data_IF_469582207991
#
_entry.id   IF_469582207991
#
_cell.length_a   1.000
_cell.length_b   1.000
_cell.length_c   1.000
_cell.angle_alpha   90.00
_cell.angle_beta   90.00
_cell.angle_gamma   90.00
#
_symmetry.space_group_name_H-M   'P 1'
#
loop_
_entity.id
_entity.type
_entity.pdbx_description
1 polymer ?
#
# COMPACT_ATOMS: atom_id res chain seq x y z
N UNK A 1 30.73 67.14 33.67
CA UNK A 1 30.54 66.29 32.83
C UNK A 1 30.49 64.92 32.89
N UNK A 2 29.43 64.07 32.81
CA UNK A 2 29.75 62.37 32.68
C UNK A 2 29.02 62.04 31.12
N UNK A 3 29.96 61.11 30.43
CA UNK A 3 30.14 60.68 29.29
C UNK A 3 29.67 58.90 29.32
N UNK A 4 28.55 58.64 29.03
CA UNK A 4 27.97 57.37 28.54
C UNK A 4 28.67 56.90 27.24
N UNK A 5 28.98 55.66 27.07
CA UNK A 5 28.81 55.10 26.10
C UNK A 5 28.19 53.51 26.31
N UNK A 6 26.68 53.35 25.23
CA UNK A 6 25.98 52.27 25.00
C UNK A 6 26.65 51.61 24.13
N UNK A 7 25.80 50.33 23.93
CA UNK A 7 26.74 49.64 22.94
C UNK A 7 24.91 49.40 22.26
N UNK A 8 25.51 49.11 20.96
CA UNK A 8 23.98 49.45 19.72
C UNK A 8 23.16 48.65 19.78
N UNK A 9 22.96 47.63 21.05
CA UNK A 9 21.70 46.78 21.47
C UNK A 9 21.40 47.08 22.37
N UNK A 10 21.83 48.84 23.21
CA UNK A 10 21.78 48.82 24.50
C UNK A 10 21.54 48.23 25.58
N UNK A 11 22.85 47.13 25.86
CA UNK A 11 22.32 45.56 26.40
C UNK A 11 23.68 46.05 27.39
N UNK A 12 24.72 47.19 27.00
CA UNK A 12 26.12 47.47 28.11
C UNK A 12 26.13 48.92 27.74
N UNK A 13 25.82 49.73 29.52
CA UNK A 13 26.60 51.01 29.75
C UNK A 13 28.56 50.99 30.44
N UNK A 14 29.01 51.73 29.78
CA UNK A 14 30.38 52.25 30.34
C UNK A 14 30.64 53.52 30.50
N UNK A 15 30.97 53.65 31.59
CA UNK A 15 31.54 55.51 32.15
C UNK A 15 32.72 55.38 31.00
N UNK A 16 32.64 56.08 30.11
CA UNK A 16 34.24 56.98 29.21
C UNK A 16 35.10 58.05 30.08
N UNK A 17 33.95 59.04 30.26
CA UNK A 17 34.79 59.98 30.83
C UNK A 17 33.81 60.53 31.85
N UNK A 18 34.52 61.27 32.94
CA UNK A 18 33.70 61.90 33.90
C UNK A 18 34.47 62.80 34.51
N UNK A 19 33.46 64.14 34.73
CA UNK A 19 34.13 65.70 35.02
C UNK A 19 33.45 65.90 35.89
N UNK A 20 33.94 66.43 37.10
CA UNK A 20 32.66 66.51 38.13
C UNK A 20 33.27 68.50 38.55
N UNK A 21 32.55 69.15 38.26
CA UNK A 21 33.11 70.81 37.98
C UNK A 21 32.71 71.54 39.69
N UNK A 22 32.18 70.52 40.77
CA UNK A 22 32.95 70.70 41.87
C UNK A 22 32.07 69.58 43.47
N UNK A 23 33.24 69.24 44.27
CA UNK A 23 32.90 68.23 44.85
C UNK A 23 33.25 66.90 45.09
N UNK A 24 33.43 66.25 46.06
CA UNK A 24 33.50 64.69 45.95
C UNK A 24 32.42 64.12 45.31
N UNK A 25 32.44 63.13 44.62
CA UNK A 25 31.65 62.08 43.57
C UNK A 25 31.21 61.30 44.87
N UNK A 26 30.12 60.99 44.88
CA UNK A 26 28.90 60.04 45.76
C UNK A 26 28.28 59.21 44.93
N UNK A 27 28.17 58.19 45.43
CA UNK A 27 27.73 56.80 45.09
C UNK A 27 26.17 57.21 44.65
N UNK A 28 25.30 57.72 45.12
CA UNK A 28 24.13 58.23 45.16
C UNK A 28 24.33 59.50 43.86
N UNK A 29 25.15 60.56 43.81
CA UNK A 29 25.13 61.38 42.88
C UNK A 29 25.25 60.54 41.46
N UNK A 30 26.37 59.57 41.48
CA UNK A 30 26.72 59.40 40.17
C UNK A 30 25.47 58.42 39.83
N UNK A 31 24.79 57.24 40.77
CA UNK A 31 23.44 56.53 40.25
C UNK A 31 22.13 57.59 40.05
N UNK A 32 22.13 58.57 40.49
CA UNK A 32 20.86 59.75 39.89
C UNK A 32 21.37 60.33 38.61
N UNK A 33 22.85 60.47 38.09
CA UNK A 33 22.90 61.21 37.08
C UNK A 33 23.16 60.11 35.69
N UNK A 34 23.41 58.84 36.39
CA UNK A 34 23.26 57.89 35.49
C UNK A 34 21.46 57.23 34.91
N UNK A 35 20.68 57.83 36.03
CA UNK A 35 19.39 57.78 35.74
C UNK A 35 18.88 58.65 34.70
N UNK A 36 19.45 60.20 34.67
CA UNK A 36 19.02 60.99 34.32
C UNK A 36 19.44 60.70 32.19
N UNK A 37 20.48 59.95 32.44
CA UNK A 37 20.98 59.94 31.10
C UNK A 37 20.10 58.66 30.28
N UNK A 38 19.61 57.82 31.32
CA UNK A 38 18.26 57.30 30.97
C UNK A 38 18.41 55.68 30.92
N UNK A 39 19.59 55.42 31.79
CA UNK A 39 20.11 54.07 32.56
C UNK A 39 19.12 53.80 33.91
N UNK A 40 18.46 52.95 33.46
CA UNK A 40 17.22 52.73 34.32
C UNK A 40 17.53 50.94 34.97
N UNK A 41 18.35 50.27 34.34
CA UNK A 41 18.34 48.47 34.47
C UNK A 41 19.62 48.59 34.78
N UNK A 42 19.75 47.29 35.47
CA UNK A 42 21.44 46.55 35.26
C UNK A 42 22.31 47.36 36.14
N UNK A 43 22.18 48.24 36.34
CA UNK A 43 23.24 48.71 37.40
C UNK A 43 24.03 48.32 38.47
N UNK A 44 25.41 48.13 38.52
CA UNK A 44 26.43 47.23 39.43
C UNK A 44 26.83 48.35 40.42
N UNK A 45 26.17 48.24 41.51
CA UNK A 45 26.34 49.39 42.70
C UNK A 45 27.96 49.34 43.22
N UNK A 46 28.46 47.61 42.46
CA UNK A 46 29.68 47.64 42.85
C UNK A 46 30.79 48.34 42.32
N UNK A 47 30.79 48.31 40.40
CA UNK A 47 31.44 48.49 39.57
C UNK A 47 31.29 50.71 40.28
N UNK A 48 29.84 50.88 40.42
CA UNK A 48 29.56 52.44 40.69
C UNK A 48 30.88 52.72 42.02
N UNK A 49 30.84 51.99 43.18
CA UNK A 49 32.00 51.91 44.15
C UNK A 49 33.01 52.42 43.83
N UNK A 50 33.58 51.01 42.77
CA UNK A 50 34.72 51.44 41.90
C UNK A 50 35.19 52.63 41.24
N UNK A 51 34.16 53.06 40.30
CA UNK A 51 34.46 54.24 40.00
C UNK A 51 34.46 55.24 40.25
N UNK A 52 33.69 55.39 41.87
CA UNK A 52 33.82 56.42 42.69
C UNK A 52 35.12 56.66 43.28
N UNK A 53 35.67 55.63 44.00
CA UNK A 53 36.92 55.43 44.56
C UNK A 53 37.68 55.78 43.57
N UNK A 54 38.23 55.21 42.63
CA UNK A 54 39.16 55.72 41.45
C UNK A 54 39.12 57.01 41.52
N UNK A 55 37.76 58.02 41.05
CA UNK A 55 37.59 59.13 40.43
C UNK A 55 38.22 60.38 42.24
N UNK A 56 37.83 59.93 42.96
CA UNK A 56 38.19 60.39 44.17
C UNK A 56 39.51 60.48 44.43
N UNK A 57 40.28 59.48 44.23
CA UNK A 57 41.94 59.34 44.42
C UNK A 57 42.78 59.93 43.84
N UNK A 58 42.46 59.94 42.12
CA UNK A 58 43.24 60.02 41.12
C UNK A 58 42.69 61.34 40.27
N UNK A 59 41.71 61.77 40.54
CA UNK A 59 41.37 62.80 39.87
C UNK A 59 40.56 62.41 38.45
N UNK A 60 40.70 61.22 38.06
CA UNK A 60 40.78 60.92 36.70
C UNK A 60 39.76 59.58 36.40
N UNK A 61 39.04 59.12 35.70
CA UNK A 61 39.05 57.61 35.04
C UNK A 61 39.88 57.27 33.94
N UNK A 62 40.78 56.42 34.28
CA UNK A 62 42.67 55.72 33.61
C UNK A 62 41.52 54.58 32.52
N UNK A 63 40.38 53.91 33.01
CA UNK A 63 39.91 52.68 32.03
C UNK A 63 38.25 53.02 32.09
N UNK A 64 37.49 52.96 31.06
CA UNK A 64 35.98 52.49 30.49
C UNK A 64 35.41 51.75 31.40
N UNK A 65 34.70 51.79 32.32
CA UNK A 65 34.15 50.89 33.30
C UNK A 65 32.92 50.50 33.18
N UNK A 66 32.32 49.00 32.99
CA UNK A 66 31.27 48.67 32.68
C UNK A 66 30.45 49.26 33.98
N UNK A 67 28.86 49.75 34.14
CA UNK A 67 28.02 50.11 34.88
C UNK A 67 27.19 49.49 35.25
N UNK A 68 26.34 48.91 33.80
CA UNK A 68 25.18 48.82 34.08
C UNK A 68 25.64 47.53 33.60
N UNK A 69 24.31 46.41 32.62
CA UNK A 69 24.35 45.14 32.20
C UNK A 69 22.55 44.86 32.03
N UNK A 70 22.56 44.61 30.47
CA UNK A 70 21.03 44.58 30.66
C UNK A 70 21.23 42.48 30.51
N UNK A 71 19.75 42.43 30.97
CA UNK A 71 19.39 40.97 31.08
C UNK A 71 18.98 39.98 29.12
N UNK A 72 19.86 39.31 29.43
CA UNK A 72 19.59 39.37 27.87
C UNK A 72 18.51 37.96 27.85
N UNK A 73 17.44 38.38 27.05
CA UNK A 73 16.36 37.54 26.92
C UNK A 73 16.63 35.71 26.85
N UNK A 74 15.91 35.06 27.01
CA UNK A 74 16.16 33.59 26.73
C UNK A 74 15.03 33.08 25.65
N UNK A 75 15.76 32.25 24.99
CA UNK A 75 14.87 31.63 23.77
C UNK A 75 14.50 30.50 24.06
N UNK A 76 12.69 30.43 23.75
CA UNK A 76 12.09 29.46 24.04
C UNK A 76 12.57 28.01 23.63
N UNK A 77 11.82 27.12 24.30
CA UNK A 77 12.09 25.61 23.44
C UNK A 77 10.76 25.45 22.11
N UNK A 78 11.13 24.81 21.46
CA UNK A 78 9.91 24.38 20.35
C UNK A 78 9.69 22.88 20.73
N UNK A 79 8.72 22.65 19.91
CA UNK A 79 7.88 21.23 20.28
C UNK A 79 8.99 20.20 20.30
N UNK A 80 8.74 19.30 20.58
CA UNK A 80 10.21 18.13 21.04
C UNK A 80 8.84 16.37 20.93
N UNK A 81 9.65 16.29 19.67
CA UNK A 81 9.01 14.22 19.45
C UNK A 81 9.96 13.76 20.50
N UNK A 82 9.67 13.06 21.54
CA UNK A 82 10.80 11.69 22.48
C UNK A 82 9.98 10.82 22.42
N UNK A 83 11.27 9.93 21.65
CA UNK A 83 10.56 8.54 21.45
C UNK A 83 10.64 7.56 22.84
N UNK A 84 9.37 6.96 22.62
CA UNK A 84 9.52 5.60 23.51
C UNK A 84 9.78 4.40 23.56
N UNK A 85 10.26 4.24 21.85
CA UNK A 85 10.53 2.70 21.62
C UNK A 85 12.71 2.84 21.36
N UNK A 86 12.93 1.83 21.47
CA UNK A 86 14.67 1.66 21.36
C UNK A 86 15.05 1.44 19.67
N UNK A 87 15.90 1.58 19.15
CA UNK A 87 16.44 1.51 17.88
C UNK A 87 17.85 0.55 17.76
N UNK A 88 18.31 0.43 16.62
CA UNK A 88 20.03 -0.33 16.80
C UNK A 88 20.43 -0.19 15.37
N UNK A 89 21.49 0.21 14.93
CA UNK A 89 22.09 -0.14 13.81
C UNK A 89 22.26 -1.42 13.07
N UNK A 90 21.83 -1.69 12.04
CA UNK A 90 22.01 -3.25 11.81
C UNK A 90 23.09 -3.14 10.47
N UNK A 91 24.08 -3.96 10.57
CA UNK A 91 25.07 -3.71 9.70
C UNK A 91 24.84 -4.55 8.28
N UNK A 92 24.60 -3.99 7.67
CA UNK A 92 24.10 -5.03 5.81
C UNK A 92 25.10 -5.44 5.32
N UNK A 93 26.06 -6.79 5.10
CA UNK A 93 26.75 -7.01 3.70
C UNK A 93 26.25 -7.65 2.93
N UNK A 94 26.43 -7.27 1.83
CA UNK A 94 26.04 -7.18 0.32
C UNK A 94 27.17 -8.70 0.16
N UNK A 95 26.46 -9.70 -0.54
CA UNK A 95 26.96 -10.86 -1.23
C UNK A 95 28.26 -10.25 -1.82
N UNK A 96 28.69 -9.35 -2.59
CA UNK A 96 29.63 -8.90 -3.33
C UNK A 96 29.87 -7.55 -3.47
N UNK A 97 29.51 -6.92 -2.63
CA UNK A 97 30.29 -5.80 -2.55
C UNK A 97 31.08 -5.32 -0.90
N UNK A 98 32.11 -4.54 -1.31
CA UNK A 98 33.12 -3.83 0.36
C UNK A 98 32.14 -2.78 0.87
N UNK A 99 31.39 -2.80 0.38
CA UNK A 99 29.76 -1.70 0.80
C UNK A 99 29.32 -2.26 2.14
N UNK A 100 29.69 -1.60 2.92
CA UNK A 100 28.36 -2.13 4.06
C UNK A 100 27.89 -0.77 4.25
N UNK A 101 26.32 -1.54 4.25
CA UNK A 101 25.01 -0.64 4.39
C UNK A 101 25.04 -0.62 6.35
N UNK A 102 24.85 0.55 6.81
CA UNK A 102 24.17 0.41 7.77
C UNK A 102 22.45 0.67 7.73
N UNK A 103 21.52 -0.01 7.97
CA UNK A 103 20.09 -0.04 8.22
C UNK A 103 19.95 0.49 9.85
N UNK A 104 19.14 1.51 10.13
CA UNK A 104 18.54 1.78 11.73
C UNK A 104 17.34 1.32 11.69
N UNK A 105 16.98 -0.14 12.47
CA UNK A 105 15.72 -0.80 12.91
C UNK A 105 15.47 -0.37 14.32
N UNK A 106 14.15 0.04 14.74
CA UNK A 106 13.38 0.14 15.41
C UNK A 106 12.69 -1.59 16.35
N UNK A 107 12.84 -1.60 17.53
CA UNK A 107 11.80 -2.97 18.04
C UNK A 107 10.71 -2.69 17.28
N UNK A 108 10.18 -3.87 17.94
CA UNK A 108 8.70 -4.45 17.36
C UNK A 108 7.49 -3.88 18.61
N UNK A 109 6.92 -2.70 17.90
CA UNK A 109 5.77 -2.35 18.52
C UNK A 109 4.75 -3.05 18.93
N UNK A 110 3.77 -3.02 20.15
CA UNK A 110 2.37 -4.00 20.40
C UNK A 110 1.90 -2.88 19.96
N UNK A 111 0.62 -3.16 19.49
CA UNK A 111 -0.97 -1.88 19.51
C UNK A 111 -1.17 -1.54 20.53
N UNK A 112 -1.04 -0.38 21.26
CA UNK A 112 -1.86 0.37 21.95
C UNK A 112 -0.66 0.51 22.92
N UNK A 113 0.44 0.40 22.62
CA UNK A 113 1.80 0.60 23.27
C UNK A 113 2.91 1.73 23.02
N UNK A 114 3.11 3.01 23.79
CA UNK A 114 3.61 4.44 23.58
C UNK A 114 4.60 4.30 22.73
N UNK A 115 4.26 5.11 21.14
CA UNK A 115 5.57 5.26 20.20
C UNK A 115 6.44 6.32 20.40
N UNK A 116 5.78 7.32 20.70
CA UNK A 116 6.58 8.82 21.29
C UNK A 116 6.03 9.78 22.12
N UNK A 117 6.22 10.75 22.48
CA UNK A 117 5.70 12.37 23.56
C UNK A 117 5.71 13.32 23.06
N UNK A 118 4.81 13.52 22.30
CA UNK A 118 5.13 14.97 21.96
C UNK A 118 5.09 16.33 23.15
N UNK A 119 6.26 17.11 23.24
CA UNK A 119 6.63 18.25 24.34
C UNK A 119 6.21 19.03 24.25
N UNK A 120 5.51 20.14 24.62
CA UNK A 120 4.83 21.43 24.07
C UNK A 120 5.66 22.35 24.16
N UNK A 121 6.00 23.51 23.17
CA UNK A 121 7.07 24.22 23.28
C UNK A 121 7.25 25.38 24.50
N UNK A 122 7.77 25.50 25.09
CA UNK A 122 8.10 26.71 26.11
C UNK A 122 8.25 27.92 25.19
N UNK A 123 7.24 28.79 25.99
CA UNK A 123 7.69 30.49 25.22
C UNK A 123 9.12 31.03 26.00
N UNK A 124 9.88 31.55 25.42
CA UNK A 124 10.60 32.55 25.79
C UNK A 124 10.59 33.64 26.84
N UNK A 125 11.56 34.46 27.32
CA UNK A 125 11.21 35.02 28.54
C UNK A 125 12.13 36.38 27.96
N UNK A 126 11.28 37.18 27.97
CA UNK A 126 11.98 38.49 27.32
C UNK A 126 13.26 38.55 28.41
N UNK A 127 13.75 40.03 27.52
CA UNK A 127 15.34 40.41 28.24
C UNK A 127 14.93 41.69 28.84
N UNK A 128 15.74 42.64 29.17
CA UNK A 128 16.24 44.02 29.81
C UNK A 128 16.99 44.94 29.09
N UNK A 129 16.90 45.78 28.96
CA UNK A 129 18.17 46.48 27.63
C UNK A 129 18.90 47.08 29.40
N UNK A 130 19.70 47.59 29.47
CA UNK A 130 19.57 48.84 30.57
C UNK A 130 19.35 49.86 30.81
N UNK A 131 18.50 50.11 29.99
CA UNK A 131 17.65 51.48 29.93
C UNK A 131 16.11 51.08 30.03
N UNK A 132 16.19 49.92 30.05
CA UNK A 132 14.56 49.41 30.69
C UNK A 132 13.50 49.18 29.55
N UNK A 133 14.05 49.26 28.74
CA UNK A 133 13.39 48.70 27.05
C UNK A 133 13.85 47.05 27.29
N UNK A 134 12.05 46.36 26.99
CA UNK A 134 12.13 44.89 26.95
C UNK A 134 12.82 44.37 25.71
N UNK A 135 13.14 43.59 25.56
CA UNK A 135 14.16 42.53 24.39
C UNK A 135 13.71 41.46 24.19
N UNK A 136 12.87 40.92 22.89
CA UNK A 136 12.29 39.87 22.50
C UNK A 136 13.29 38.67 22.26
N UNK A 137 12.85 37.60 22.72
CA UNK A 137 13.77 36.42 22.82
C UNK A 137 13.37 36.16 21.37
N UNK A 138 14.37 35.52 20.60
CA UNK A 138 14.66 34.79 19.68
C UNK A 138 13.42 33.97 19.30
N UNK A 139 12.56 33.85 18.19
CA UNK A 139 11.27 33.06 17.57
C UNK A 139 12.15 31.08 17.87
N UNK A 140 11.66 30.31 18.00
CA UNK A 140 12.15 28.96 17.88
C UNK A 140 11.63 28.70 16.28
N UNK A 141 12.45 27.47 15.81
CA UNK A 141 12.06 27.19 14.38
C UNK A 141 10.83 26.77 14.41
N UNK A 142 9.83 26.99 13.60
CA UNK A 142 8.46 26.13 12.91
C UNK A 142 8.60 24.76 13.61
N UNK A 143 7.58 23.63 13.53
CA UNK A 143 7.40 22.51 13.39
C UNK A 143 6.24 22.05 12.45
N UNK A 144 6.06 21.45 12.17
CA UNK A 144 5.54 20.83 11.10
C UNK A 144 5.54 19.15 11.16
N UNK A 145 4.40 18.87 12.25
CA UNK A 145 4.30 17.13 12.20
C UNK A 145 3.95 16.59 11.83
N UNK A 146 3.97 15.22 11.08
CA UNK A 146 2.94 15.05 10.41
C UNK A 146 3.01 12.99 11.09
N UNK A 147 1.28 12.78 11.52
CA UNK A 147 1.29 11.61 12.12
C UNK A 147 0.90 10.67 10.76
N UNK A 148 2.05 9.28 10.73
CA UNK A 148 1.66 8.43 9.48
C UNK A 148 0.53 7.64 9.87
N UNK A 149 0.05 6.66 8.77
CA UNK A 149 -0.93 5.17 9.52
C UNK A 149 -0.73 4.41 10.74
N UNK A 150 -1.70 4.04 11.33
CA UNK A 150 -1.47 3.47 12.32
C UNK A 150 -0.68 3.60 13.67
N UNK A 151 -0.59 4.80 13.48
CA UNK A 151 -0.68 5.69 14.83
C UNK A 151 -1.73 6.59 15.46
N UNK A 152 -2.17 7.02 16.77
CA UNK A 152 -3.23 7.79 16.95
C UNK A 152 -2.68 8.42 18.25
N UNK A 153 -3.04 10.11 17.90
CA UNK A 153 -2.28 11.12 18.37
C UNK A 153 -2.89 11.55 19.72
N UNK A 154 -3.58 11.56 21.16
CA UNK A 154 -4.22 12.02 21.98
C UNK A 154 -3.16 13.64 22.28
N UNK A 155 -3.74 14.46 21.19
CA UNK A 155 -3.98 16.12 21.56
C UNK A 155 -3.98 16.79 22.30
N UNK A 156 -4.47 15.87 23.60
CA UNK A 156 -4.67 16.57 25.26
C UNK A 156 -3.23 16.20 25.78
N UNK A 157 -2.58 14.89 25.45
CA UNK A 157 -2.01 14.62 26.67
C UNK A 157 -0.23 15.02 26.12
N UNK A 158 -0.75 14.52 24.15
CA UNK A 158 0.63 15.03 22.91
C UNK A 158 1.19 13.21 23.35
N UNK A 159 0.22 12.24 23.65
CA UNK A 159 0.83 10.55 23.60
C UNK A 159 0.54 10.39 22.32
N UNK A 160 1.13 9.72 21.48
CA UNK A 160 1.27 8.82 20.14
C UNK A 160 1.44 7.35 20.60
N UNK A 161 0.18 6.71 20.01
CA UNK A 161 0.32 5.30 20.38
C UNK A 161 0.17 4.35 19.37
N UNK A 162 0.68 3.38 18.95
CA UNK A 162 0.64 2.40 18.11
C UNK A 162 -0.80 2.06 17.92
N UNK A 163 -1.84 2.27 16.89
CA UNK A 163 -2.82 1.69 16.24
C UNK A 163 -2.69 0.22 16.04
N UNK A 164 -1.77 -0.25 15.40
CA UNK A 164 -1.47 -1.83 14.87
C UNK A 164 0.38 -2.03 15.79
N UNK A 165 0.44 -3.33 15.36
CA UNK A 165 1.81 -3.67 15.80
C UNK A 165 2.61 -3.96 14.65
N UNK A 166 3.82 -3.21 14.82
CA UNK A 166 5.05 -2.79 13.89
C UNK A 166 5.98 -2.06 14.53
N UNK A 167 6.60 -1.55 13.59
CA UNK A 167 7.85 -0.47 13.30
C UNK A 167 7.80 0.68 12.91
N UNK A 168 8.19 1.61 14.33
CA UNK A 168 8.17 3.17 14.26
C UNK A 168 9.13 3.42 13.83
N UNK A 169 9.07 4.30 12.53
CA UNK A 169 10.28 5.20 12.67
C UNK A 169 9.63 7.00 12.65
N UNK A 170 10.66 7.49 13.17
CA UNK A 170 10.82 8.71 12.83
C UNK A 170 12.00 9.81 12.08
N UNK A 171 11.42 10.43 10.84
CA UNK A 171 12.15 10.94 9.57
C UNK A 171 12.15 12.55 10.43
N UNK A 172 13.49 13.33 10.88
CA UNK A 172 13.76 14.62 10.78
C UNK A 172 13.92 15.50 9.96
N UNK A 173 13.52 16.18 9.51
CA UNK A 173 14.59 17.28 8.23
C UNK A 173 13.85 18.68 8.79
N UNK A 174 15.55 19.46 8.59
CA UNK A 174 15.23 21.10 8.87
C UNK A 174 15.76 21.61 7.60
N UNK A 175 15.07 22.88 7.04
CA UNK A 175 14.73 23.87 5.98
C UNK A 175 14.70 24.63 6.38
N UNK A 176 15.59 25.60 6.30
CA UNK A 176 15.98 26.95 6.77
C UNK A 176 15.27 26.97 8.58
N UNK A 177 14.43 27.52 8.94
CA UNK A 177 13.86 28.09 9.99
C UNK A 177 12.43 27.30 10.28
N UNK A 178 12.22 25.92 9.29
CA UNK A 178 11.29 24.94 9.68
C UNK A 178 11.85 23.75 9.74
N UNK A 179 11.49 23.15 10.68
CA UNK A 179 11.63 21.54 11.29
C UNK A 179 10.39 20.42 10.78
N UNK A 180 10.98 19.38 10.10
CA UNK A 180 9.52 18.66 9.30
C UNK A 180 9.68 17.66 10.16
N UNK A 181 9.10 16.99 11.02
CA UNK A 181 8.78 15.57 12.25
C UNK A 181 8.01 15.06 11.17
N UNK A 182 8.15 13.37 10.79
CA UNK A 182 7.22 12.79 10.32
C UNK A 182 7.45 11.75 10.82
N UNK A 183 6.65 10.95 12.20
CA UNK A 183 6.56 9.39 12.65
C UNK A 183 5.39 8.38 11.86
N UNK A 184 6.04 6.92 11.54
CA UNK A 184 5.05 6.02 10.74
C UNK A 184 5.58 5.23 11.43
N UNK A 185 4.53 4.38 11.22
CA UNK A 185 4.52 3.04 11.99
C UNK A 185 4.23 1.76 11.06
N UNK A 186 5.54 1.05 10.39
CA UNK A 186 5.39 -0.53 9.62
C UNK A 186 4.69 -1.39 9.98
N UNK A 187 3.39 -1.72 9.60
CA UNK A 187 3.17 -2.81 10.75
C UNK A 187 3.75 -4.47 10.20
N UNK A 188 3.58 -5.03 11.30
CA UNK A 188 4.38 -6.36 11.21
C UNK A 188 3.14 -7.21 10.28
N UNK A 189 2.11 -7.04 10.54
CA UNK A 189 1.50 -8.04 9.54
C UNK A 189 0.47 -7.06 8.46
N UNK A 190 0.45 -7.80 7.54
CA UNK A 190 -0.61 -6.44 5.97
C UNK A 190 -0.90 -7.48 6.07
N UNK A 191 -2.66 -7.61 5.45
CA UNK A 191 -3.68 -8.07 4.73
C UNK A 191 -4.14 -7.32 3.59
N UNK A 192 -3.83 -8.65 2.29
CA UNK A 192 -4.17 -8.18 1.30
C UNK A 192 -6.07 -7.37 1.40
N UNK A 193 -6.12 -6.42 0.15
CA UNK A 193 -7.71 -5.60 -0.13
C UNK A 193 -8.84 -6.83 -0.11
N UNK A 194 -8.76 -8.53 -0.27
CA UNK A 194 -9.43 -9.37 -0.50
C UNK A 194 -9.88 -9.99 0.68
N UNK A 195 -8.28 -10.21 1.76
CA UNK A 195 -8.43 -10.77 3.29
C UNK A 195 -7.95 -11.97 2.59
N UNK A 196 -7.30 -12.30 1.52
CA UNK A 196 -6.78 -14.24 1.41
C UNK A 196 -5.60 -14.18 1.63
N UNK A 197 -4.49 -12.73 1.50
CA UNK A 197 -3.20 -13.33 2.08
C UNK A 197 -2.96 -12.52 3.55
N UNK A 198 -2.12 -13.13 4.47
CA UNK A 198 -1.69 -12.38 5.24
C UNK A 198 -0.26 -12.46 5.32
N UNK A 199 0.79 -11.56 4.99
CA UNK A 199 2.09 -11.39 5.21
C UNK A 199 2.54 -10.59 6.50
N UNK A 200 3.80 -10.78 6.83
CA UNK A 200 4.23 -11.07 7.62
C UNK A 200 5.51 -10.39 7.62
N UNK A 201 6.09 -9.26 8.18
CA UNK A 201 7.72 -8.44 8.26
C UNK A 201 8.06 -8.36 9.55
N UNK A 202 9.35 -9.03 9.32
CA UNK A 202 10.12 -8.67 10.59
C UNK A 202 11.46 -8.13 10.79
N UNK A 203 11.99 -7.22 11.46
CA UNK A 203 13.31 -6.95 11.57
C UNK A 203 13.75 -7.82 12.59
N UNK A 204 15.59 -8.31 12.53
CA UNK A 204 15.93 -9.37 13.17
C UNK A 204 16.19 -8.37 15.14
N UNK A 205 15.90 -9.05 15.86
CA UNK A 205 15.59 -8.44 16.98
C UNK A 205 16.93 -7.68 17.53
N UNK A 206 16.64 -6.38 18.50
CA UNK A 206 17.72 -5.77 18.82
C UNK A 206 18.67 -6.36 19.67
N UNK A 207 20.06 -6.16 19.60
CA UNK A 207 20.66 -6.92 20.84
C UNK A 207 20.69 -6.74 22.22
N UNK A 208 20.33 -8.43 22.15
CA UNK A 208 19.75 -8.73 23.44
C UNK A 208 18.18 -8.97 23.83
N UNK A 209 17.50 -8.66 23.06
CA UNK A 209 16.02 -8.80 22.66
C UNK A 209 15.46 -10.07 22.07
N UNK A 210 15.24 -10.89 22.89
CA UNK A 210 14.28 -11.89 22.62
C UNK A 210 13.46 -12.16 21.27
N UNK A 211 14.00 -13.38 20.61
CA UNK A 211 13.68 -13.71 19.00
C UNK A 211 11.69 -14.03 19.72
N UNK A 212 10.74 -13.67 18.84
CA UNK A 212 9.80 -13.51 19.04
C UNK A 212 9.12 -14.96 19.06
N UNK A 213 8.52 -15.63 19.64
CA UNK A 213 8.26 -17.14 19.44
C UNK A 213 6.99 -17.60 18.53
N UNK A 214 6.12 -18.59 18.23
CA UNK A 214 5.51 -18.95 17.60
C UNK A 214 3.89 -18.68 17.90
N UNK A 215 3.35 -18.30 19.19
CA UNK A 215 2.64 -17.66 20.00
C UNK A 215 2.28 -16.34 20.03
N UNK A 216 3.50 -15.81 20.13
CA UNK A 216 3.54 -14.32 19.77
C UNK A 216 3.14 -13.68 18.30
N UNK A 217 3.61 -14.63 17.06
CA UNK A 217 3.74 -14.84 16.01
C UNK A 217 2.13 -14.89 15.62
N UNK A 218 1.34 -15.56 15.76
CA UNK A 218 -0.40 -16.24 16.12
C UNK A 218 -0.87 -15.15 16.95
N UNK A 219 -0.27 -14.46 17.59
CA UNK A 219 -0.81 -13.08 18.35
C UNK A 219 -0.72 -11.68 17.74
N UNK A 220 0.08 -11.83 17.17
CA UNK A 220 0.43 -10.78 15.61
C UNK A 220 -0.76 -10.93 14.76
N UNK A 221 -0.59 -12.26 14.23
CA UNK A 221 -1.79 -12.47 13.27
C UNK A 221 -3.16 -11.76 13.64
N UNK A 222 -3.63 -12.91 14.40
CA UNK A 222 -5.02 -12.41 15.50
C UNK A 222 -5.35 -11.37 15.32
N UNK A 223 -4.21 -10.68 16.20
CA UNK A 223 -4.52 -8.92 15.99
C UNK A 223 -5.68 -8.60 14.84
N UNK A 224 -4.95 -9.06 13.88
CA UNK A 224 -5.80 -8.44 11.94
C UNK A 224 -6.83 -9.33 12.42
N UNK A 225 -7.29 -10.15 12.99
CA UNK A 225 -8.73 -10.94 12.65
C UNK A 225 -8.07 -12.33 11.53
N UNK A 226 -6.52 -12.58 11.64
CA UNK A 226 -6.88 -13.84 10.81
C UNK A 226 -7.02 -15.01 12.12
N UNK A 227 -8.40 -16.04 11.63
CA UNK A 227 -8.24 -17.01 12.46
C UNK A 227 -8.45 -18.05 11.21
N UNK A 228 -8.26 -18.01 9.88
CA UNK A 228 -7.97 -19.36 9.09
C UNK A 228 -6.92 -18.91 7.76
N UNK A 229 -6.51 -20.40 7.87
CA UNK A 229 -4.93 -20.65 6.54
C UNK A 229 -4.03 -20.40 6.89
N UNK A 230 -3.51 -20.36 8.65
CA UNK A 230 -2.12 -19.96 9.03
C UNK A 230 -1.18 -21.61 8.28
N UNK A 231 -0.32 -20.89 7.94
CA UNK A 231 0.98 -21.76 7.46
C UNK A 231 1.80 -22.31 8.83
N UNK A 232 1.78 -22.63 9.48
CA UNK A 232 2.74 -23.33 10.68
C UNK A 232 4.05 -23.12 10.47
N UNK A 233 3.96 -23.91 9.05
CA UNK A 233 5.22 -24.75 8.61
C UNK A 233 6.45 -23.57 8.26
N UNK A 234 5.73 -22.19 7.30
CA UNK A 234 5.65 -21.47 6.87
C UNK A 234 6.38 -20.14 8.13
N UNK A 235 5.82 -19.71 9.25
CA UNK A 235 5.57 -19.41 10.43
C UNK A 235 6.78 -19.52 11.42
N UNK A 236 7.24 -20.87 11.39
CA UNK A 236 8.23 -21.81 11.94
C UNK A 236 10.06 -21.56 11.47
N UNK A 237 9.77 -21.86 9.60
CA UNK A 237 10.91 -21.45 8.54
C UNK A 237 11.21 -19.58 9.24
N UNK A 238 9.90 -18.75 9.17
CA UNK A 238 10.61 -17.49 9.56
C UNK A 238 10.75 -17.06 10.32
N UNK A 239 10.51 -17.87 11.66
CA UNK A 239 11.15 -17.33 12.90
C UNK A 239 12.60 -17.85 12.65
N UNK A 240 12.79 -19.23 12.03
CA UNK A 240 14.45 -19.91 12.28
C UNK A 240 15.31 -18.81 11.47
N UNK A 241 15.07 -18.09 10.20
CA UNK A 241 15.68 -17.39 9.39
C UNK A 241 15.84 -16.17 10.06
N UNK A 242 14.64 -15.70 10.96
CA UNK A 242 14.91 -14.46 11.86
C UNK A 242 15.93 -14.53 12.72
N UNK A 243 15.92 -15.16 13.34
CA UNK A 243 16.93 -15.86 14.23
C UNK A 243 18.05 -15.21 13.83
N UNK A 244 18.76 -14.98 12.19
CA UNK A 244 19.90 -14.68 11.77
C UNK A 244 19.82 -13.30 11.54
N UNK A 245 21.29 -12.62 11.71
CA UNK A 245 21.33 -11.08 11.65
C UNK A 245 21.08 -10.43 10.06
N UNK A 246 20.07 -11.26 9.62
CA UNK A 246 19.62 -10.20 8.26
C UNK A 246 18.10 -10.25 8.20
N UNK A 247 18.47 -8.91 7.74
CA UNK A 247 16.57 -8.42 8.08
C UNK A 247 16.04 -9.39 6.21
N UNK A 248 14.70 -9.93 6.82
CA UNK A 248 14.32 -10.72 5.57
C UNK A 248 13.44 -9.54 4.18
N UNK A 249 13.83 -10.02 2.95
CA UNK A 249 13.53 -9.22 1.67
C UNK A 249 12.00 -9.34 1.95
N UNK A 250 11.55 -7.85 2.19
CA UNK A 250 10.40 -7.67 2.42
C UNK A 250 9.28 -8.66 3.17
N UNK A 251 7.98 -8.34 2.55
CA UNK A 251 6.34 -9.47 3.37
C UNK A 251 7.12 -10.90 3.25
N UNK A 252 6.87 -12.03 3.83
CA UNK A 252 6.48 -13.57 3.58
C UNK A 252 4.74 -13.74 3.72
N UNK A 253 4.30 -14.84 2.89
CA UNK A 253 2.71 -14.71 3.30
C UNK A 253 3.19 -16.07 4.05
N UNK A 254 2.27 -15.70 5.40
CA UNK A 254 2.08 -16.95 6.62
C UNK A 254 0.92 -17.03 6.80
N UNK A 255 -0.10 -16.33 6.08
CA UNK A 255 -1.72 -17.26 6.30
C UNK A 255 -2.12 -17.06 4.74
N UNK A 256 -3.10 -17.98 3.92
CA UNK A 256 -3.70 -17.84 3.14
C UNK A 256 -5.24 -18.43 3.34
N UNK A 257 -6.51 -17.81 2.41
CA UNK A 257 -7.57 -17.87 2.24
C UNK A 257 -7.45 -19.19 1.31
N UNK A 258 -8.99 -19.86 1.15
CA UNK A 258 -9.52 -20.47 0.61
C UNK A 258 -9.72 -20.07 -0.64
N UNK A 259 -9.69 -20.05 -2.05
CA UNK A 259 -10.23 -19.42 -3.41
C UNK A 259 -11.22 -20.10 -3.56
N UNK A 260 -12.79 -19.41 -3.76
CA UNK A 260 -13.71 -19.97 -4.34
C UNK A 260 -13.43 -21.03 -5.71
N UNK A 261 -13.98 -22.17 -5.95
CA UNK A 261 -14.48 -22.44 -6.95
C UNK A 261 -14.92 -22.07 -7.88
N UNK A 262 -15.20 -21.88 -9.38
CA UNK A 262 -15.84 -20.92 -10.07
C UNK A 262 -16.46 -21.92 -10.79
N UNK A 263 -17.59 -21.16 -11.03
CA UNK A 263 -18.87 -22.66 -11.52
C UNK A 263 -18.71 -22.39 -12.85
N UNK A 264 -18.74 -24.34 -13.79
CA UNK A 264 -18.86 -24.27 -15.40
C UNK A 264 -20.14 -23.50 -15.96
N UNK A 265 -19.81 -22.69 -16.64
CA UNK A 265 -21.09 -22.58 -17.84
C UNK A 265 -21.47 -24.01 -18.14
N UNK A 266 -22.45 -24.23 -18.38
CA UNK A 266 -23.37 -25.26 -19.52
C UNK A 266 -23.23 -25.40 -20.57
N UNK A 267 -22.90 -26.14 -21.44
CA UNK A 267 -22.54 -26.47 -22.77
C UNK A 267 -23.43 -27.60 -23.69
N UNK A 268 -23.79 -27.92 -24.70
CA UNK A 268 -23.78 -28.55 -25.25
C UNK A 268 -22.64 -29.84 -26.31
N UNK A 269 -22.91 -30.82 -25.09
CA UNK A 269 -22.65 -32.06 -25.83
C UNK A 269 -22.87 -32.84 -26.45
N UNK A 270 -22.21 -32.92 -28.31
CA UNK A 270 -22.73 -33.63 -28.96
C UNK A 270 -22.55 -34.97 -28.76
N UNK A 271 -23.37 -35.85 -29.15
CA UNK A 271 -23.44 -37.58 -28.99
C UNK A 271 -22.93 -37.79 -30.33
N UNK A 272 -22.66 -37.25 -31.26
CA UNK A 272 -22.09 -37.55 -32.48
C UNK A 272 -21.10 -36.55 -33.06
N UNK A 273 -19.91 -37.10 -33.98
CA UNK A 273 -18.88 -35.77 -34.70
C UNK A 273 -19.78 -35.06 -35.30
N UNK A 274 -19.15 -33.71 -34.69
CA UNK A 274 -19.97 -32.69 -35.67
C UNK A 274 -18.77 -31.66 -36.34
N UNK A 275 -19.40 -31.05 -37.37
CA UNK A 275 -18.74 -30.40 -38.47
C UNK A 275 -18.57 -31.43 -40.00
N UNK A 276 -17.20 -30.47 -40.68
CA UNK A 276 -17.52 -30.86 -42.40
C UNK A 276 -16.11 -31.99 -42.13
N UNK A 277 -16.33 -33.14 -42.56
CA UNK A 277 -15.21 -34.25 -41.96
C UNK A 277 -14.43 -34.21 -43.76
N UNK A 278 -13.44 -33.61 -43.67
CA UNK A 278 -12.80 -33.28 -44.75
C UNK A 278 -12.67 -34.18 -46.08
N UNK A 279 -12.52 -35.42 -46.21
CA UNK A 279 -12.98 -37.01 -46.53
C UNK A 279 -12.24 -37.74 -45.57
N UNK A 280 -11.93 -39.02 -46.46
CA UNK A 280 -11.04 -40.35 -46.05
C UNK A 280 -10.10 -40.81 -46.71
N UNK A 281 -9.37 -40.96 -45.16
CA UNK A 281 -8.19 -41.26 -45.01
C UNK A 281 -8.08 -43.17 -45.80
N UNK A 282 -6.96 -43.03 -46.72
CA UNK A 282 -7.06 -44.33 -47.23
C UNK A 282 -6.05 -45.51 -47.06
N UNK A 283 -5.90 -46.71 -46.87
CA UNK A 283 -4.69 -47.06 -46.40
C UNK A 283 -3.19 -46.95 -47.05
N UNK A 284 -2.92 -46.17 -47.80
CA UNK A 284 -1.87 -45.55 -48.45
C UNK A 284 -1.12 -44.10 -47.81
N UNK A 285 -2.10 -43.53 -47.11
CA UNK A 285 -2.61 -42.33 -45.90
C UNK A 285 -2.81 -41.16 -46.91
N UNK A 286 -3.00 -41.36 -48.11
CA UNK A 286 -3.87 -40.21 -49.02
C UNK A 286 -5.33 -40.25 -48.71
N UNK A 287 -5.36 -38.75 -48.97
CA UNK A 287 -6.93 -38.41 -48.81
C UNK A 287 -7.85 -38.32 -49.93
N UNK A 288 -8.82 -39.41 -49.62
CA UNK A 288 -10.06 -39.32 -50.47
C UNK A 288 -10.88 -38.13 -50.36
N UNK A 289 -10.50 -36.64 -50.82
CA UNK A 289 -11.57 -35.45 -51.13
C UNK A 289 -13.12 -35.79 -51.59
N UNK A 290 -13.48 -36.93 -52.13
CA UNK A 290 -14.65 -37.18 -52.60
C UNK A 290 -15.54 -37.97 -51.68
N UNK A 291 -15.08 -38.11 -50.81
CA UNK A 291 -15.86 -38.52 -49.32
C UNK A 291 -15.59 -37.90 -48.47
N UNK A 292 -15.62 -36.85 -48.68
CA UNK A 292 -15.91 -35.13 -47.56
C UNK A 292 -17.68 -35.66 -47.25
N UNK A 293 -17.84 -35.37 -46.53
CA UNK A 293 -19.09 -35.14 -45.50
C UNK A 293 -19.27 -33.69 -45.35
N UNK A 294 -19.75 -33.01 -45.79
CA UNK A 294 -20.59 -31.58 -45.79
C UNK A 294 -21.86 -31.20 -44.63
N UNK A 295 -22.57 -32.51 -44.97
CA UNK A 295 -24.11 -32.52 -44.02
C UNK A 295 -24.08 -34.14 -43.47
N UNK A 296 -24.44 -34.02 -41.91
CA UNK A 296 -24.42 -34.83 -41.18
C UNK A 296 -26.23 -35.84 -41.27
N UNK A 297 -26.34 -36.50 -41.84
CA UNK A 297 -27.68 -37.12 -41.79
C UNK A 297 -28.10 -37.29 -40.20
N UNK A 298 -29.25 -37.26 -39.87
CA UNK A 298 -29.64 -37.66 -38.65
C UNK A 298 -31.28 -38.12 -38.51
N UNK A 299 -31.77 -39.30 -37.71
CA UNK A 299 -32.70 -39.48 -37.87
C UNK A 299 -33.62 -39.63 -36.92
N UNK A 300 -35.50 -39.49 -37.59
CA UNK A 300 -35.97 -39.55 -36.16
C UNK A 300 -35.75 -40.16 -34.77
N UNK A 301 -36.21 -39.46 -34.10
CA UNK A 301 -35.61 -39.76 -32.98
C UNK A 301 -34.78 -39.27 -31.86
N UNK A 302 -33.42 -39.43 -32.94
CA UNK A 302 -31.98 -39.76 -32.77
C UNK A 302 -31.40 -38.80 -32.10
N UNK A 303 -30.49 -38.72 -30.88
CA UNK A 303 -30.15 -37.73 -29.84
C UNK A 303 -28.74 -36.87 -30.74
N UNK A 304 -29.05 -35.70 -30.67
CA UNK A 304 -27.65 -35.07 -31.27
C UNK A 304 -26.66 -34.27 -30.32
N UNK A 305 -27.94 -33.85 -28.95
CA UNK A 305 -26.81 -33.31 -27.80
C UNK A 305 -27.08 -33.55 -26.46
N UNK A 306 -26.79 -33.61 -25.48
CA UNK A 306 -27.07 -33.09 -24.54
C UNK A 306 -26.59 -31.91 -23.65
N UNK A 307 -26.88 -31.06 -23.04
CA UNK A 307 -26.92 -30.28 -22.36
C UNK A 307 -26.02 -30.43 -20.78
N UNK A 308 -24.69 -30.10 -20.50
CA UNK A 308 -24.16 -30.13 -19.41
C UNK A 308 -24.75 -29.11 -18.70
N UNK A 309 -25.56 -29.31 -17.59
CA UNK A 309 -25.88 -28.27 -16.85
C UNK A 309 -24.82 -27.44 -16.28
N UNK A 310 -25.10 -25.91 -16.13
CA UNK A 310 -24.17 -25.09 -15.27
C UNK A 310 -23.78 -25.35 -13.68
N UNK A 311 -22.81 -25.50 -13.30
CA UNK A 311 -22.18 -25.65 -12.04
C UNK A 311 -22.25 -24.24 -11.26
N UNK A 312 -23.30 -24.50 -9.98
CA UNK A 312 -23.02 -22.95 -9.05
C UNK A 312 -21.62 -22.27 -8.39
N UNK A 313 -20.45 -23.64 -8.98
CA UNK A 313 -19.31 -23.35 -8.04
C UNK A 313 -18.93 -23.84 -7.04
N UNK A 314 -18.61 -23.84 -6.20
CA UNK A 314 -17.71 -23.97 -4.81
C UNK A 314 -17.14 -22.93 -3.81
N UNK A 315 -17.91 -22.64 -2.46
CA UNK A 315 -17.22 -21.50 -1.96
C UNK A 315 -16.25 -21.03 -1.41
N UNK A 316 -15.31 -20.11 -1.32
CA UNK A 316 -13.68 -20.72 -0.69
C UNK A 316 -14.10 -19.48 1.17
N UNK A 317 -12.92 -19.31 1.35
CA UNK A 317 -12.84 -18.74 2.71
C UNK A 317 -11.37 -17.93 2.85
N UNK A 318 -11.98 -16.67 3.16
CA UNK A 318 -10.50 -15.85 3.65
C UNK A 318 -10.11 -15.96 5.03
N UNK A 319 -9.39 -15.28 5.46
CA UNK A 319 -8.59 -15.76 6.53
C UNK A 319 -9.09 -15.08 7.62
N UNK A 320 -10.12 -14.04 7.85
CA UNK A 320 -11.15 -13.74 9.03
C UNK A 320 -12.49 -14.74 9.00
N UNK A 321 -12.12 -15.69 8.41
CA UNK A 321 -13.33 -16.70 8.17
C UNK A 321 -14.71 -16.35 6.94
N UNK A 322 -14.77 -15.51 6.85
CA UNK A 322 -16.09 -14.74 6.12
C UNK A 322 -15.75 -15.80 4.19
N UNK A 323 -17.26 -16.56 4.03
CA UNK A 323 -17.35 -17.05 2.97
C UNK A 323 -16.91 -15.64 1.47
N UNK A 324 -16.26 -16.44 0.76
CA UNK A 324 -16.11 -16.32 -0.85
C UNK A 324 -16.96 -16.17 -1.42
N UNK A 325 -17.48 -16.14 -2.02
CA UNK A 325 -18.77 -16.82 -2.75
C UNK A 325 -17.75 -17.22 -4.43
N UNK A 326 -18.45 -17.90 -5.02
CA UNK A 326 -18.23 -18.43 -6.28
C UNK A 326 -18.89 -17.69 -7.24
N UNK A 327 -18.21 -17.76 -8.33
CA UNK A 327 -19.02 -16.71 -9.76
C UNK A 327 -19.70 -18.08 -10.15
N UNK A 328 -20.67 -18.54 -10.13
CA UNK A 328 -21.77 -19.08 -10.82
C UNK A 328 -21.64 -19.54 -11.96
N UNK A 329 -22.10 -20.97 -12.97
CA UNK A 329 -21.83 -20.84 -14.11
C UNK A 329 -22.72 -20.62 -14.97
N UNK A 330 -23.15 -19.99 -16.12
CA UNK A 330 -24.15 -19.05 -16.97
C UNK A 330 -24.72 -20.77 -17.43
N UNK A 331 -26.26 -20.53 -17.59
CA UNK A 331 -27.14 -21.37 -18.23
C UNK A 331 -27.14 -20.96 -19.96
N UNK A 332 -26.93 -21.83 -20.96
CA UNK A 332 -26.98 -22.39 -22.38
C UNK A 332 -28.49 -22.09 -22.83
N UNK A 333 -29.12 -21.13 -23.44
CA UNK A 333 -30.48 -21.23 -24.07
C UNK A 333 -30.18 -22.15 -25.48
N UNK A 334 -30.56 -23.24 -24.85
CA UNK A 334 -31.03 -23.93 -26.31
C UNK A 334 -31.62 -23.75 -27.19
N UNK A 335 -31.70 -23.48 -28.29
CA UNK A 335 -32.44 -23.37 -29.39
C UNK A 335 -32.42 -24.27 -30.83
N UNK A 336 -33.89 -24.61 -30.58
CA UNK A 336 -33.66 -25.87 -31.98
C UNK A 336 -34.33 -25.57 -33.21
N UNK A 337 -34.75 -25.94 -34.23
CA UNK A 337 -35.64 -25.65 -35.44
C UNK A 337 -36.70 -26.34 -35.06
N UNK A 338 -38.22 -26.65 -36.03
CA UNK A 338 -39.01 -27.22 -36.02
C UNK A 338 -38.90 -28.91 -35.98
N UNK A 339 -37.87 -29.08 -36.40
CA UNK A 339 -37.53 -30.34 -36.68
C UNK A 339 -36.73 -30.85 -35.73
N UNK A 340 -36.12 -30.18 -34.22
CA UNK A 340 -35.08 -30.91 -33.32
C UNK A 340 -36.51 -30.71 -32.27
N UNK A 341 -36.82 -30.80 -31.22
CA UNK A 341 -37.12 -30.62 -29.84
C UNK A 341 -36.18 -31.02 -28.54
N UNK A 342 -36.00 -29.89 -28.28
CA UNK A 342 -35.14 -29.71 -26.23
C UNK A 342 -36.19 -30.27 -25.80
N UNK A 343 -35.95 -31.28 -24.35
CA UNK A 343 -36.04 -31.33 -23.54
C UNK A 343 -35.43 -30.77 -22.28
N UNK A 344 -35.99 -29.70 -21.82
CA UNK A 344 -35.28 -29.17 -20.55
C UNK A 344 -35.56 -30.13 -19.21
N UNK A 345 -36.21 -31.02 -19.09
CA UNK A 345 -35.92 -32.32 -18.25
C UNK A 345 -34.97 -33.03 -18.03
N UNK A 346 -34.56 -33.34 -19.60
CA UNK A 346 -33.50 -34.86 -20.00
C UNK A 346 -31.73 -34.01 -20.24
N UNK A 347 -32.21 -32.67 -20.65
CA UNK A 347 -31.44 -32.22 -21.52
C UNK A 347 -30.58 -32.39 -22.84
N UNK A 348 -31.82 -32.80 -23.20
CA UNK A 348 -31.42 -33.77 -24.53
C UNK A 348 -31.85 -33.04 -25.66
N UNK A 349 -31.29 -32.93 -26.64
CA UNK A 349 -31.76 -32.29 -28.07
C UNK A 349 -31.96 -33.83 -28.70
N UNK A 350 -33.27 -33.71 -29.32
CA UNK A 350 -33.35 -34.74 -30.44
C UNK A 350 -33.56 -33.85 -32.10
N UNK A 351 -33.44 -35.21 -32.86
CA UNK A 351 -34.46 -34.97 -33.97
C UNK A 351 -35.65 -35.47 -33.83
N UNK A 352 -36.71 -34.68 -34.04
CA UNK A 352 -38.22 -35.05 -35.07
C UNK A 352 -38.49 -35.68 -35.60
N UNK A 353 -37.86 -35.05 -36.80
CA UNK A 353 -37.82 -35.73 -38.40
C UNK A 353 -36.50 -36.23 -38.84
N UNK A 354 -36.45 -36.68 -39.37
CA UNK A 354 -34.82 -37.26 -40.56
C UNK A 354 -34.44 -35.90 -41.14
N UNK A 355 -33.28 -35.76 -41.35
CA UNK A 355 -33.26 -34.71 -42.07
C UNK A 355 -31.24 -34.27 -42.09
N UNK A 356 -31.15 -33.34 -42.39
CA UNK A 356 -29.71 -32.56 -42.17
C UNK A 356 -29.52 -31.71 -40.98
N UNK A 357 -28.66 -32.04 -40.22
CA UNK A 357 -27.93 -31.12 -38.99
C UNK A 357 -27.65 -30.00 -39.50
N UNK A 358 -27.79 -29.19 -38.92
CA UNK A 358 -26.75 -27.62 -38.98
C UNK A 358 -26.53 -27.31 -37.47
N UNK A 359 -25.28 -26.74 -37.25
CA UNK A 359 -25.73 -26.05 -36.21
C UNK A 359 -24.84 -24.46 -36.14
N UNK A 360 -25.23 -23.57 -35.41
CA UNK A 360 -24.96 -22.35 -35.86
C UNK A 360 -24.68 -21.56 -34.20
N UNK A 361 -23.55 -21.34 -34.44
CA UNK A 361 -22.82 -20.72 -32.70
C UNK A 361 -22.77 -21.99 -31.75
N UNK A 362 -22.75 -21.97 -30.59
CA UNK A 362 -22.78 -22.70 -29.38
C UNK A 362 -23.94 -23.61 -28.64
N UNK A 363 -24.66 -22.87 -29.38
CA UNK A 363 -26.31 -23.25 -28.45
C UNK A 363 -27.71 -22.93 -29.73
N UNK A 364 -27.53 -23.08 -30.99
CA UNK A 364 -28.46 -22.80 -31.90
C UNK A 364 -28.24 -24.52 -32.90
N UNK A 365 -29.16 -25.55 -32.87
CA UNK A 365 -29.33 -26.96 -33.53
C UNK A 365 -30.30 -26.58 -34.29
N UNK A 366 -30.28 -26.96 -35.56
CA UNK A 366 -31.36 -27.25 -36.59
C UNK A 366 -31.61 -28.18 -37.16
N UNK A 367 -32.20 -28.85 -37.54
CA UNK A 367 -32.45 -30.53 -38.51
C UNK A 367 -33.30 -29.31 -39.77
N UNK A 368 -33.06 -30.05 -40.58
CA UNK A 368 -33.86 -29.84 -42.12
C UNK A 368 -34.01 -30.66 -42.44
N UNK A 369 -35.53 -31.46 -42.41
CA UNK A 369 -36.60 -32.41 -43.15
C UNK A 369 -35.95 -32.50 -44.67
N UNK A 370 -35.72 -31.33 -45.05
CA UNK A 370 -35.58 -31.27 -46.83
C UNK A 370 -34.21 -31.40 -47.06
N UNK A 371 -33.14 -32.15 -47.68
CA UNK A 371 -31.68 -32.08 -48.02
C UNK A 371 -31.83 -31.16 -49.27
N UNK A 372 -31.13 -29.51 -49.41
CA UNK A 372 -30.68 -28.46 -50.42
C UNK A 372 -29.76 -28.30 -50.85
N UNK A 373 -28.77 -28.99 -52.10
CA UNK A 373 -27.33 -28.30 -51.97
C UNK A 373 -27.28 -27.27 -53.03
N UNK A 374 -27.44 -25.72 -52.80
CA UNK A 374 -26.91 -24.75 -53.31
C UNK A 374 -26.10 -24.75 -54.26
N UNK A 375 -25.76 -25.34 -54.87
CA UNK A 375 -24.78 -25.35 -56.23
C UNK A 375 -23.89 -27.12 -56.91
N UNK A 376 -22.88 -26.50 -57.10
CA UNK A 376 -22.71 -28.32 -57.65
C UNK A 376 -22.12 -29.08 -57.16
N UNK A 377 -21.84 -30.36 -56.96
CA UNK A 377 -21.76 -31.52 -56.27
C UNK A 377 -20.12 -31.86 -57.09
N UNK A 378 -18.80 -31.21 -56.37
CA UNK A 378 -17.84 -31.61 -56.42
C UNK A 378 -16.90 -31.76 -55.31
N UNK A 379 -15.04 -31.22 -55.68
CA UNK A 379 -14.44 -31.67 -54.83
C UNK A 379 -14.55 -30.19 -52.84
N UNK A 380 -15.58 -29.49 -53.85
CA UNK A 380 -16.07 -28.37 -52.24
C UNK A 380 -17.01 -29.60 -51.29
N UNK A 381 -18.06 -30.01 -52.21
CA UNK A 381 -19.29 -30.94 -51.74
C UNK A 381 -18.94 -32.22 -51.39
N UNK A 382 -18.35 -32.81 -51.65
CA UNK A 382 -18.17 -34.85 -51.95
C UNK A 382 -19.37 -34.90 -52.63
N UNK A 383 -18.91 -36.62 -52.32
CA UNK A 383 -20.33 -37.85 -52.75
C UNK A 383 -21.51 -37.55 -51.68
N UNK A 384 -22.78 -37.27 -52.23
CA UNK A 384 -23.61 -37.02 -51.29
C UNK A 384 -24.66 -38.97 -51.57
N UNK A 385 -24.86 -39.19 -49.95
CA UNK A 385 -25.17 -40.46 -49.28
C UNK A 385 -26.68 -40.05 -48.88
N UNK A 386 -28.12 -39.51 -49.14
CA UNK A 386 -29.20 -39.97 -47.86
C UNK A 386 -30.28 -40.45 -48.42
N UNK A 387 -30.45 -40.59 -47.28
CA UNK A 387 -32.14 -41.72 -47.47
C UNK A 387 -33.32 -41.17 -47.71
N UNK A 388 -33.29 -39.85 -47.59
CA UNK A 388 -34.73 -38.79 -47.96
C UNK A 388 -34.60 -38.16 -49.18
N UNK A 389 -35.28 -37.07 -49.35
CA UNK A 389 -35.61 -36.82 -50.91
C UNK A 389 -34.32 -35.82 -50.85
N UNK A 390 -33.61 -35.68 -52.39
CA UNK A 390 -32.67 -34.46 -52.31
C UNK A 390 -32.70 -33.60 -53.47
N UNK A 391 -32.72 -32.00 -52.54
CA UNK A 391 -32.94 -31.19 -54.07
C UNK A 391 -31.46 -30.56 -54.29
N UNK A 392 -30.26 -30.98 -55.47
CA UNK A 392 -29.70 -30.09 -56.05
C UNK A 392 -29.52 -29.05 -57.21
N UNK A 393 -29.49 -28.00 -56.68
CA UNK A 393 -29.84 -27.01 -57.28
C UNK A 393 -28.82 -26.53 -58.47
N UNK A 394 -27.75 -27.44 -58.68
CA UNK A 394 -26.42 -27.29 -59.43
C UNK A 394 -25.82 -28.45 -60.38
N UNK A 395 -24.91 -29.22 -60.86
CA UNK A 395 -24.56 -30.22 -61.65
C UNK A 395 -23.94 -30.83 -60.81
N UNK A 396 -23.96 -32.43 -60.88
CA UNK A 396 -22.85 -33.43 -60.48
C UNK A 396 -21.97 -33.24 -61.49
N UNK A 397 -20.75 -32.79 -61.00
CA UNK A 397 -19.40 -33.21 -61.76
C UNK A 397 -18.98 -34.50 -61.65
N UNK A 398 -18.35 -35.05 -63.06
CA UNK A 398 -17.65 -36.02 -63.31
C UNK A 398 -16.46 -36.64 -61.77
N UNK A 399 -17.02 -37.99 -61.87
CA UNK A 399 -16.49 -38.43 -60.20
C UNK A 399 -16.79 -38.35 -59.32
N UNK A 400 -18.40 -37.47 -59.42
CA UNK A 400 -18.90 -37.57 -58.10
C UNK A 400 -20.01 -38.53 -58.68
N UNK A 401 -20.65 -39.12 -57.26
CA UNK A 401 -22.13 -39.92 -57.26
C UNK A 401 -23.34 -39.07 -56.07
N UNK A 402 -24.57 -38.91 -56.53
CA UNK A 402 -25.64 -38.80 -55.68
C UNK A 402 -26.41 -39.85 -55.67
N UNK A 403 -26.64 -40.11 -54.24
CA UNK A 403 -27.73 -41.72 -54.23
C UNK A 403 -28.57 -41.06 -53.00
N UNK A 404 -29.58 -41.55 -53.44
CA UNK A 404 -30.62 -40.73 -52.71
C UNK A 404 -31.91 -42.33 -52.67
N UNK A 405 -32.92 -42.58 -51.62
CA UNK A 405 -33.69 -43.31 -51.56
C UNK A 405 -35.03 -42.74 -51.75
N UNK A 406 -35.22 -41.25 -51.59
CA UNK A 406 -36.29 -40.20 -52.04
C UNK A 406 -35.62 -39.98 -53.34
N UNK A 407 -36.90 -38.89 -53.84
CA UNK A 407 -36.68 -37.88 -55.07
C UNK A 407 -35.50 -36.80 -55.38
N UNK A 408 -34.96 -37.52 -56.18
CA UNK A 408 -33.45 -36.38 -56.59
C UNK A 408 -34.06 -35.52 -57.76
N UNK A 409 -34.36 -34.19 -56.97
CA UNK A 409 -35.14 -32.70 -57.73
C UNK A 409 -33.54 -32.12 -58.28
#
# INVERSE_FOLDING_TARGET
MLRLHLTRDNMTATIQELDVDTGELTDDGLARDLKKQGISFGVDDRALRKVVSMYNQSGRLENSTIIAQGKEPVTGSTATLQPHFKTALLAIQENDSDSSHQLEISELMTCGDLVALLESPRPGKEGMTVTGLPVAPDEPPEIELTIGEHLDLDEQTGRITAGASGYPEILVCSKKNKVFMEIKLTPAVTIDSEKMVAELFLFPPLPGDPIPDRDQVIALLAEQGVIYGMNTPAIDELITRFATTHPLDGYIPVARGMMPVHGQDSHLRFVMDVGPIPGKIQPNGEIDFRERQLFIGIREGEIIAVRMAATPGEPGKNLLGEIVAPVPGRELPVKVSDDACFDEQTGEVRAVHSGVLSITGDNTIKVCAMQVISGDVNYGTGNISTRDALKVSGSVKPLFTVSANGDVD
#
